data_IF_153286649251
#
_entry.id   IF_153286649251
#
_cell.length_a   1.000
_cell.length_b   1.000
_cell.length_c   1.000
_cell.angle_alpha   90.00
_cell.angle_beta   90.00
_cell.angle_gamma   90.00
#
_symmetry.space_group_name_H-M   'P 1'
#
loop_
_entity.id
_entity.type
_entity.pdbx_description
1 polymer ?
#
# COMPACT_ATOMS: atom_id res chain seq x y z
N UNK A 1 19.12 68.84 -7.88
CA UNK A 1 19.50 67.46 -8.70
C UNK A 1 17.62 67.21 -8.37
N UNK A 2 17.01 67.25 -9.19
CA UNK A 2 15.58 66.77 -8.71
C UNK A 2 15.77 64.71 -9.28
N UNK A 3 14.53 64.18 -9.05
CA UNK A 3 14.84 63.23 -9.65
C UNK A 3 13.90 62.83 -10.59
N UNK A 4 14.16 62.01 -11.63
CA UNK A 4 13.39 61.89 -12.78
C UNK A 4 11.88 61.24 -12.52
N UNK A 5 10.83 61.00 -12.81
CA UNK A 5 9.32 60.78 -13.19
C UNK A 5 8.93 59.58 -13.63
N UNK A 6 7.85 59.14 -12.21
CA UNK A 6 7.28 57.63 -13.32
C UNK A 6 6.74 57.80 -14.36
N UNK A 7 6.27 56.64 -14.70
CA UNK A 7 5.39 56.57 -15.98
C UNK A 7 4.03 55.81 -16.03
N UNK A 8 3.38 56.29 -16.28
CA UNK A 8 1.67 55.75 -15.76
C UNK A 8 1.09 54.51 -16.34
N UNK A 9 0.21 54.21 -15.51
CA UNK A 9 -1.15 52.99 -15.55
C UNK A 9 -1.88 53.17 -16.78
N UNK A 10 -2.31 52.14 -17.30
CA UNK A 10 -3.28 51.78 -18.11
C UNK A 10 -3.29 52.39 -19.70
N UNK A 11 -3.63 51.12 -20.44
CA UNK A 11 -4.67 50.20 -20.19
C UNK A 11 -5.39 49.78 -22.04
N UNK A 12 -5.73 48.30 -22.07
CA UNK A 12 -6.45 47.30 -22.85
C UNK A 12 -5.01 46.77 -23.90
N UNK A 13 -5.52 45.57 -23.65
CA UNK A 13 -6.00 44.53 -24.00
C UNK A 13 -5.84 44.27 -25.95
N UNK A 14 -5.21 43.06 -26.30
CA UNK A 14 -5.70 42.03 -27.17
C UNK A 14 -4.83 40.80 -27.02
N UNK A 15 -5.67 40.06 -27.11
CA UNK A 15 -5.22 38.34 -26.72
C UNK A 15 -4.49 37.95 -28.03
N UNK A 16 -3.13 36.86 -27.29
CA UNK A 16 -2.42 36.47 -28.25
C UNK A 16 -2.26 34.70 -27.38
N UNK A 17 -3.20 33.93 -27.42
CA UNK A 17 -2.95 32.68 -26.60
C UNK A 17 -2.08 31.85 -27.75
N UNK A 18 -0.94 31.81 -27.06
CA UNK A 18 0.15 30.48 -27.40
C UNK A 18 0.25 29.35 -26.32
N UNK A 19 -0.09 28.35 -26.86
CA UNK A 19 -0.81 27.41 -26.20
C UNK A 19 0.12 26.62 -26.62
N UNK A 20 1.18 26.49 -26.11
CA UNK A 20 2.22 25.14 -26.08
C UNK A 20 2.87 24.33 -24.39
N UNK A 21 1.91 23.71 -23.99
CA UNK A 21 2.52 23.18 -22.72
C UNK A 21 2.31 21.60 -23.00
N UNK A 22 3.29 21.10 -23.73
CA UNK A 22 3.78 19.78 -23.62
C UNK A 22 3.19 18.85 -22.93
N UNK A 23 1.75 18.03 -22.78
CA UNK A 23 2.05 16.94 -21.13
C UNK A 23 2.96 16.66 -20.70
N UNK A 24 2.81 15.89 -19.45
CA UNK A 24 4.17 15.30 -18.81
C UNK A 24 3.92 14.12 -19.53
N UNK A 25 5.17 13.59 -19.69
CA UNK A 25 5.72 12.31 -20.56
C UNK A 25 4.97 11.08 -20.20
N UNK A 26 4.46 10.73 -19.23
CA UNK A 26 3.75 9.84 -18.75
C UNK A 26 2.32 9.97 -19.31
N UNK A 27 1.36 11.32 -19.25
CA UNK A 27 0.11 11.12 -19.80
C UNK A 27 0.12 10.87 -21.17
N UNK A 28 1.36 11.35 -21.96
CA UNK A 28 1.18 11.03 -23.69
C UNK A 28 1.47 9.34 -23.77
N UNK A 29 2.32 9.06 -22.72
CA UNK A 29 2.49 7.20 -22.66
C UNK A 29 1.24 6.54 -22.71
N UNK A 30 0.44 6.92 -21.76
CA UNK A 30 -0.58 6.54 -21.33
C UNK A 30 -2.14 6.88 -21.90
N UNK A 31 -2.07 7.69 -23.48
CA UNK A 31 -2.80 8.09 -24.14
C UNK A 31 -2.39 7.24 -25.14
N UNK A 32 -1.43 7.10 -25.69
CA UNK A 32 -0.63 6.11 -26.29
C UNK A 32 -1.28 4.58 -25.99
N UNK A 33 -0.98 4.01 -24.88
CA UNK A 33 -1.66 2.91 -24.25
C UNK A 33 -3.19 2.51 -24.76
N UNK A 34 -3.70 3.85 -24.36
CA UNK A 34 -5.20 3.70 -23.96
C UNK A 34 -5.31 3.17 -26.13
N UNK A 35 -4.81 4.18 -26.70
CA UNK A 35 -5.42 4.08 -28.25
C UNK A 35 -4.61 2.64 -29.11
N UNK A 36 -3.46 1.88 -28.78
CA UNK A 36 -3.40 0.59 -28.77
C UNK A 36 -4.20 -0.66 -28.02
N UNK A 37 -4.86 -0.33 -26.92
CA UNK A 37 -5.84 -1.17 -26.29
C UNK A 37 -7.11 -0.83 -27.43
N UNK A 38 -7.19 -0.17 -27.67
CA UNK A 38 -8.47 0.45 -28.11
C UNK A 38 -8.24 -0.20 -29.94
N UNK A 39 -7.24 0.13 -30.27
CA UNK A 39 -7.01 -1.09 -31.55
C UNK A 39 -7.12 -2.37 -31.86
N UNK A 40 -6.29 -2.89 -30.71
CA UNK A 40 -6.18 -4.39 -30.16
C UNK A 40 -7.31 -4.79 -30.37
N UNK A 41 -8.40 -3.94 -29.31
CA UNK A 41 -9.84 -4.39 -29.23
C UNK A 41 -10.37 -4.83 -30.36
N UNK A 42 -10.69 -3.59 -31.33
CA UNK A 42 -11.06 -3.34 -32.64
C UNK A 42 -10.81 -4.42 -33.41
N UNK A 43 -9.73 -4.62 -33.73
CA UNK A 43 -8.72 -5.48 -34.38
C UNK A 43 -9.64 -7.36 -34.03
N UNK A 44 -9.79 -7.32 -32.72
CA UNK A 44 -9.64 -8.37 -32.24
C UNK A 44 -11.77 -8.77 -32.07
N UNK A 45 -12.21 -7.73 -32.94
CA UNK A 45 -13.69 -7.88 -33.17
C UNK A 45 -14.70 -7.95 -31.61
N UNK A 46 -14.09 -7.45 -31.04
CA UNK A 46 -14.90 -7.09 -29.40
C UNK A 46 -15.61 -6.14 -29.64
N UNK A 47 -15.87 -5.04 -30.46
CA UNK A 47 -16.40 -4.03 -30.09
C UNK A 47 -18.17 -4.30 -30.43
N UNK A 48 -18.42 -5.38 -31.06
CA UNK A 48 -19.96 -5.71 -31.00
C UNK A 48 -20.26 -5.26 -31.89
N UNK A 49 -21.74 -4.70 -31.99
CA UNK A 49 -22.23 -3.86 -32.64
C UNK A 49 -22.72 -2.25 -32.31
N UNK A 50 -21.70 -1.97 -31.50
CA UNK A 50 -21.24 -0.47 -31.15
C UNK A 50 -20.70 0.34 -32.39
N UNK A 51 -20.84 1.64 -32.66
CA UNK A 51 -19.90 2.30 -33.97
C UNK A 51 -18.75 2.75 -33.07
N UNK A 52 -17.66 2.98 -33.49
CA UNK A 52 -16.43 2.44 -33.17
C UNK A 52 -16.31 4.21 -32.43
N UNK A 53 -16.90 5.31 -32.05
CA UNK A 53 -17.04 6.40 -31.41
C UNK A 53 -18.00 6.49 -30.00
N UNK A 54 -18.77 5.08 -30.06
CA UNK A 54 -19.46 4.91 -28.55
C UNK A 54 -18.02 3.96 -28.51
N UNK A 55 -18.17 3.34 -28.84
CA UNK A 55 -17.33 1.81 -27.93
C UNK A 55 -15.52 2.84 -27.37
N UNK A 56 -15.27 3.94 -28.17
CA UNK A 56 -14.27 4.86 -28.13
C UNK A 56 -14.25 5.16 -26.46
N UNK A 57 -15.49 6.23 -26.07
CA UNK A 57 -16.17 7.16 -25.40
C UNK A 57 -16.08 6.35 -24.42
N UNK A 58 -16.75 4.93 -24.60
CA UNK A 58 -17.21 3.96 -23.61
C UNK A 58 -16.08 3.31 -22.91
N UNK A 59 -14.98 3.03 -23.33
CA UNK A 59 -13.42 2.64 -22.83
C UNK A 59 -12.81 3.55 -22.29
N UNK A 60 -12.99 5.43 -22.68
CA UNK A 60 -12.35 6.35 -22.10
C UNK A 60 -13.22 6.49 -20.83
N UNK A 61 -14.41 6.57 -20.69
CA UNK A 61 -15.00 7.11 -19.39
C UNK A 61 -14.45 5.35 -18.48
N UNK A 62 -14.46 4.73 -18.84
CA UNK A 62 -13.69 3.73 -18.00
C UNK A 62 -12.26 3.55 -17.75
N UNK A 63 -11.43 4.08 -18.04
CA UNK A 63 -9.96 4.28 -17.66
C UNK A 63 -10.24 6.09 -16.73
N UNK A 64 -11.05 6.46 -16.97
CA UNK A 64 -10.94 7.62 -16.36
C UNK A 64 -11.38 7.63 -14.85
N UNK A 65 -12.79 6.47 -15.09
CA UNK A 65 -13.06 6.05 -13.50
C UNK A 65 -11.97 5.88 -12.69
N UNK A 66 -10.82 4.88 -13.41
CA UNK A 66 -9.74 4.20 -12.51
C UNK A 66 -8.70 4.98 -12.53
N UNK A 67 -7.88 4.75 -11.46
CA UNK A 67 -6.83 5.73 -10.81
C UNK A 67 -5.13 5.57 -12.00
N UNK A 68 -4.50 6.63 -12.53
CA UNK A 68 -3.85 6.25 -13.28
C UNK A 68 -2.66 4.85 -13.13
N UNK A 69 -2.32 4.38 -12.09
CA UNK A 69 -1.82 3.51 -11.74
C UNK A 69 -2.77 2.32 -12.64
N UNK A 70 -3.79 1.85 -12.92
CA UNK A 70 -4.52 0.90 -13.94
C UNK A 70 -3.72 0.87 -15.17
N UNK A 71 -3.42 1.94 -15.72
CA UNK A 71 -2.71 1.54 -16.79
C UNK A 71 -1.19 1.32 -16.79
N UNK A 72 -0.93 1.66 -15.61
CA UNK A 72 0.90 1.07 -15.91
C UNK A 72 0.86 -0.09 -15.20
N UNK A 73 0.04 -1.06 -14.83
CA UNK A 73 -0.42 -2.17 -14.14
C UNK A 73 -1.11 -2.68 -15.52
N UNK A 74 -1.28 -2.51 -16.41
CA UNK A 74 -2.03 -3.51 -17.72
C UNK A 74 -0.91 -3.13 -19.15
N UNK A 75 -0.35 -4.06 -20.13
CA UNK A 75 0.24 -4.33 -20.92
C UNK A 75 -0.78 -4.57 -22.52
N UNK A 76 0.07 -4.38 -23.34
CA UNK A 76 -0.62 -4.43 -24.86
C UNK A 76 -1.32 -6.09 -25.05
N UNK A 77 -0.73 -6.77 -24.36
CA UNK A 77 -1.48 -7.94 -24.47
C UNK A 77 -2.38 -8.17 -23.31
N UNK A 78 -2.71 -7.54 -22.46
CA UNK A 78 -3.82 -7.68 -21.31
C UNK A 78 -4.72 -6.68 -22.01
N UNK A 79 -4.83 -6.39 -23.22
CA UNK A 79 -5.76 -5.36 -23.87
C UNK A 79 -7.46 -6.03 -23.51
N UNK A 80 -7.75 -7.20 -23.64
CA UNK A 80 -9.12 -8.26 -23.17
C UNK A 80 -9.86 -7.92 -22.03
N UNK A 81 -8.07 -7.47 -20.84
CA UNK A 81 -8.88 -7.50 -18.96
C UNK A 81 -9.75 -6.69 -18.67
N UNK A 82 -8.92 -5.30 -19.72
CA UNK A 82 -9.94 -4.09 -19.89
C UNK A 82 -11.49 -4.03 -19.75
N UNK A 83 -11.67 -5.22 -20.79
CA UNK A 83 -13.35 -5.31 -20.93
C UNK A 83 -14.26 -6.18 -19.73
N UNK A 84 -13.22 -6.96 -19.20
CA UNK A 84 -13.74 -8.14 -18.25
C UNK A 84 -13.88 -6.78 -17.13
N UNK A 85 -12.40 -6.20 -16.59
CA UNK A 85 -12.76 -5.44 -15.56
C UNK A 85 -13.59 -4.49 -15.69
N UNK A 86 -14.40 -3.82 -16.37
CA UNK A 86 -15.20 -2.96 -17.14
C UNK A 86 -16.37 -3.72 -16.23
N UNK A 87 -16.91 -4.92 -17.16
CA UNK A 87 -17.86 -6.02 -17.26
C UNK A 87 -18.59 -6.19 -15.52
N UNK A 88 -17.15 -6.24 -14.86
CA UNK A 88 -17.48 -6.41 -13.34
C UNK A 88 -17.60 -5.44 -12.42
N UNK A 89 -17.19 -3.97 -13.11
CA UNK A 89 -17.30 -2.58 -12.10
C UNK A 89 -19.47 -3.04 -12.39
N UNK A 90 -19.67 -2.79 -13.96
CA UNK A 90 -20.85 -2.23 -14.36
C UNK A 90 -21.68 -3.76 -13.71
N UNK A 91 -21.38 -4.89 -13.55
CA UNK A 91 -22.72 -5.64 -12.64
C UNK A 91 -22.41 -5.32 -11.50
N UNK A 92 -21.32 -4.87 -10.63
CA UNK A 92 -21.62 -4.42 -9.44
C UNK A 92 -22.40 -3.31 -8.84
N UNK A 93 -22.11 -2.30 -10.28
CA UNK A 93 -23.15 -0.99 -10.10
C UNK A 93 -24.49 -1.48 -10.42
N UNK A 94 -24.84 -2.20 -11.10
CA UNK A 94 -26.16 -2.64 -11.18
C UNK A 94 -26.84 -3.82 -10.55
N UNK A 95 -26.33 -4.49 -10.01
CA UNK A 95 -26.94 -5.65 -8.98
C UNK A 95 -27.18 -5.02 -7.72
N UNK A 96 -27.71 -3.63 -7.13
CA UNK A 96 -27.84 -3.06 -6.34
C UNK A 96 -26.70 -2.59 -5.03
N UNK A 97 -25.39 -3.48 -5.78
CA UNK A 97 -24.14 -2.53 -5.11
C UNK A 97 -23.85 -4.08 -4.63
N UNK A 98 -24.35 -5.11 -5.01
CA UNK A 98 -23.74 -6.55 -4.19
C UNK A 98 -22.56 -6.84 -5.08
N UNK A 99 -21.27 -7.41 -3.81
CA UNK A 99 -20.31 -7.98 -4.45
C UNK A 99 -20.47 -8.45 -5.86
N UNK A 100 -19.68 -8.64 -6.85
CA UNK A 100 -19.76 -9.33 -7.91
C UNK A 100 -18.18 -9.93 -8.19
N UNK A 101 -18.29 -11.48 -8.42
CA UNK A 101 -16.95 -12.19 -8.38
C UNK A 101 -16.66 -13.06 -9.68
N UNK A 102 -15.53 -12.60 -9.96
CA UNK A 102 -15.42 -14.02 -11.51
C UNK A 102 -13.96 -14.56 -11.47
N UNK A 103 -13.72 -15.55 -11.76
CA UNK A 103 -12.56 -16.58 -11.77
C UNK A 103 -11.93 -16.80 -12.99
N UNK A 104 -11.00 -17.32 -13.84
CA UNK A 104 -10.41 -17.64 -14.78
C UNK A 104 -8.95 -18.38 -14.28
N UNK A 105 -9.11 -19.52 -15.19
CA UNK A 105 -7.51 -20.25 -15.39
C UNK A 105 -6.80 -19.20 -16.32
N UNK A 106 -5.64 -19.12 -15.66
CA UNK A 106 -4.77 -18.96 -16.28
C UNK A 106 -3.02 -19.72 -17.29
N UNK A 107 -2.93 -20.30 -16.26
CA UNK A 107 -1.84 -21.23 -16.68
C UNK A 107 -1.20 -22.36 -15.73
N UNK A 108 -0.73 -23.28 -16.33
CA UNK A 108 0.24 -24.42 -15.17
C UNK A 108 1.43 -23.89 -15.38
N UNK A 109 1.96 -23.82 -14.23
CA UNK A 109 3.70 -23.67 -14.11
C UNK A 109 4.05 -24.70 -13.66
N UNK A 110 4.69 -25.73 -14.55
CA UNK A 110 5.78 -26.54 -14.21
C UNK A 110 6.92 -25.94 -13.24
N UNK A 111 7.19 -26.16 -12.00
CA UNK A 111 8.52 -25.35 -11.62
C UNK A 111 9.75 -26.47 -12.60
N UNK A 112 10.27 -25.93 -13.51
CA UNK A 112 11.39 -26.37 -13.62
C UNK A 112 12.70 -26.26 -12.94
N UNK A 113 13.15 -27.50 -12.15
CA UNK A 113 14.36 -26.98 -11.41
C UNK A 113 15.13 -26.24 -12.62
N UNK A 114 15.31 -25.15 -12.52
CA UNK A 114 16.74 -24.45 -13.50
C UNK A 114 17.78 -25.05 -13.04
N UNK A 115 18.25 -25.52 -13.54
CA UNK A 115 19.82 -26.62 -13.57
C UNK A 115 20.74 -25.38 -13.63
N UNK A 116 21.04 -25.14 -11.81
CA UNK A 116 22.87 -24.06 -11.57
C UNK A 116 23.04 -25.99 -11.77
N UNK A 117 24.25 -26.01 -12.52
CA UNK A 117 25.17 -27.17 -12.67
C UNK A 117 26.04 -26.79 -11.19
N UNK A 118 25.68 -27.95 -10.15
CA UNK A 118 26.30 -27.77 -8.75
C UNK A 118 27.82 -29.04 -9.11
N UNK A 119 28.18 -29.22 -10.76
CA UNK A 119 29.60 -29.79 -10.64
C UNK A 119 30.59 -29.03 -9.90
N UNK A 120 31.39 -29.10 -9.13
CA UNK A 120 33.08 -28.33 -8.40
C UNK A 120 33.84 -27.78 -9.47
N UNK A 121 33.10 -27.83 -10.86
CA UNK A 121 34.17 -27.61 -11.75
C UNK A 121 33.01 -26.36 -12.44
N UNK A 122 32.19 -26.13 -12.12
CA UNK A 122 31.35 -25.16 -12.98
C UNK A 122 31.49 -24.06 -12.75
N UNK A 123 32.22 -22.80 -13.54
CA UNK A 123 33.02 -21.64 -13.36
C UNK A 123 31.33 -20.46 -12.88
N UNK A 124 30.09 -20.36 -12.62
CA UNK A 124 28.85 -19.85 -12.45
C UNK A 124 29.17 -20.23 -10.69
N UNK A 125 29.69 -21.80 -9.89
CA UNK A 125 29.77 -21.90 -8.67
C UNK A 125 30.57 -21.32 -8.06
N UNK A 126 32.15 -21.20 -8.64
CA UNK A 126 33.46 -20.90 -8.50
C UNK A 126 33.12 -18.79 -8.14
N UNK A 127 32.46 -18.35 -9.16
CA UNK A 127 31.99 -17.03 -8.95
C UNK A 127 30.61 -16.88 -7.84
N UNK A 128 30.66 -17.65 -7.39
CA UNK A 128 29.37 -17.69 -6.36
C UNK A 128 30.24 -17.28 -5.34
N UNK A 129 30.96 -18.51 -5.01
CA UNK A 129 32.07 -18.63 -3.69
C UNK A 129 33.00 -17.70 -3.77
N UNK A 130 33.46 -16.98 -4.82
CA UNK A 130 34.41 -15.68 -4.90
C UNK A 130 33.50 -14.64 -4.38
N UNK A 131 32.16 -13.93 -4.88
CA UNK A 131 31.45 -13.27 -4.36
C UNK A 131 31.11 -13.47 -2.55
N UNK A 132 30.89 -14.54 -2.17
CA UNK A 132 30.55 -14.94 -0.64
C UNK A 132 31.53 -15.38 0.28
N UNK A 133 32.86 -15.33 -0.53
CA UNK A 133 34.10 -15.42 0.53
C UNK A 133 34.49 -14.02 0.90
N UNK A 134 34.27 -13.18 0.51
CA UNK A 134 34.25 -11.70 1.07
C UNK A 134 33.22 -10.87 2.37
N UNK A 135 33.07 -12.05 3.11
CA UNK A 135 32.76 -11.30 4.60
C UNK A 135 32.64 -12.62 5.33
N UNK A 136 33.43 -13.75 6.01
CA UNK A 136 33.54 -14.11 7.18
C UNK A 136 34.93 -14.43 7.46
N UNK A 137 35.07 -13.43 8.40
CA UNK A 137 36.17 -13.97 9.67
C UNK A 137 35.48 -14.29 10.50
N UNK A 138 35.86 -15.03 10.95
CA UNK A 138 35.44 -15.84 12.70
C UNK A 138 34.13 -16.05 13.48
N UNK A 139 33.61 -17.13 13.36
CA UNK A 139 32.69 -17.76 14.39
C UNK A 139 32.03 -18.93 14.45
N UNK A 140 32.92 -20.00 14.70
CA UNK A 140 32.26 -21.29 15.01
C UNK A 140 31.51 -21.68 14.80
N UNK A 141 31.00 -23.23 14.17
CA UNK A 141 30.58 -24.15 14.39
C UNK A 141 29.10 -24.68 15.56
N UNK A 142 28.04 -24.70 14.83
CA UNK A 142 27.71 -25.66 15.47
C UNK A 142 26.26 -26.68 14.71
N UNK A 143 26.63 -28.22 14.32
CA UNK A 143 26.10 -28.91 13.04
C UNK A 143 24.63 -29.85 13.57
N UNK A 144 23.58 -29.23 13.24
CA UNK A 144 22.76 -29.82 12.89
C UNK A 144 21.96 -30.30 11.65
N UNK A 145 22.04 -31.24 11.91
CA UNK A 145 21.88 -32.50 10.47
C UNK A 145 20.00 -32.10 10.22
N UNK A 146 19.65 -31.23 9.27
CA UNK A 146 18.62 -30.86 8.97
C UNK A 146 18.37 -32.08 7.08
N UNK A 147 17.67 -32.96 7.47
CA UNK A 147 16.50 -34.21 6.88
C UNK A 147 16.10 -33.11 5.20
N UNK A 148 16.97 -33.33 4.33
CA UNK A 148 16.36 -33.05 2.82
C UNK A 148 14.61 -33.14 2.98
N UNK A 149 14.16 -32.52 2.23
CA UNK A 149 12.79 -33.03 2.10
C UNK A 149 12.83 -33.29 0.30
N UNK A 150 11.81 -34.05 0.62
CA UNK A 150 11.90 -35.15 -1.02
C UNK A 150 11.21 -34.37 -2.12
N UNK A 151 11.53 -34.60 -3.01
CA UNK A 151 11.24 -34.09 -4.77
C UNK A 151 9.97 -34.29 -5.06
N UNK A 152 8.75 -34.08 -5.12
CA UNK A 152 7.54 -33.96 -5.88
C UNK A 152 7.08 -32.29 -6.02
N UNK A 153 7.36 -31.90 -7.03
CA UNK A 153 6.59 -30.30 -7.49
C UNK A 153 5.43 -30.83 -8.25
N UNK A 154 4.72 -30.92 -7.66
CA UNK A 154 3.05 -30.93 -8.53
C UNK A 154 3.92 -29.25 -9.51
N UNK A 155 2.87 -29.37 -10.75
CA UNK A 155 2.76 -28.40 -11.41
C UNK A 155 1.45 -27.19 -10.44
N UNK A 156 2.10 -26.01 -10.20
CA UNK A 156 0.96 -24.76 -9.85
C UNK A 156 -0.19 -24.57 -11.12
N UNK A 157 -0.90 -24.89 -10.15
CA UNK A 157 -2.19 -24.25 -11.59
C UNK A 157 -2.41 -22.61 -10.68
N UNK A 158 -2.50 -21.56 -11.96
CA UNK A 158 -2.47 -20.50 -11.60
C UNK A 158 -4.05 -19.49 -12.12
N UNK A 159 -4.64 -19.54 -10.96
CA UNK A 159 -6.33 -18.91 -10.98
C UNK A 159 -6.16 -17.45 -10.64
N UNK A 160 -7.10 -16.88 -11.77
CA UNK A 160 -6.70 -15.44 -11.80
C UNK A 160 -8.27 -15.17 -10.93
N UNK A 161 -8.64 -14.36 -10.26
CA UNK A 161 -9.71 -13.77 -9.48
C UNK A 161 -10.05 -12.56 -9.43
N UNK A 162 -11.26 -12.26 -9.73
CA UNK A 162 -11.31 -10.60 -10.26
C UNK A 162 -12.63 -10.40 -9.31
N UNK A 163 -12.72 -9.02 -8.64
CA UNK A 163 -14.20 -9.03 -7.27
C UNK A 163 -13.83 -7.51 -7.49
N UNK A 164 -15.37 -7.13 -7.58
CA UNK A 164 -15.68 -5.63 -7.30
C UNK A 164 -16.80 -5.72 -6.41
N UNK A 165 -16.64 -4.40 -5.66
CA UNK A 165 -17.68 -4.05 -4.59
C UNK A 165 -17.58 -2.63 -4.76
N UNK A 166 -18.61 -1.72 -3.56
CA UNK A 166 -18.05 -0.83 -3.02
C UNK A 166 -16.76 -0.72 -2.15
N UNK A 167 -16.28 0.12 -1.98
CA UNK A 167 -15.16 0.41 -1.42
C UNK A 167 -15.59 0.71 -0.37
N UNK A 168 -15.05 -0.05 0.91
CA UNK A 168 -15.17 -0.10 1.93
C UNK A 168 -14.28 -0.43 2.95
N UNK A 169 -13.63 0.06 4.11
CA UNK A 169 -12.79 -0.34 4.65
C UNK A 169 -12.60 -1.68 5.00
N UNK A 170 -11.37 -2.38 5.18
CA UNK A 170 -11.62 -3.88 5.49
C UNK A 170 -11.91 -4.98 4.64
N UNK A 171 -12.84 -4.51 3.70
CA UNK A 171 -13.57 -5.35 2.89
C UNK A 171 -12.45 -6.49 1.87
N UNK A 172 -11.41 -5.67 1.71
CA UNK A 172 -10.07 -6.41 1.34
C UNK A 172 -9.51 -7.55 2.08
N UNK A 173 -9.49 -7.20 3.39
CA UNK A 173 -8.45 -7.45 4.20
C UNK A 173 -9.47 -9.19 4.30
N UNK A 174 -11.17 -9.21 4.44
CA UNK A 174 -11.94 -10.36 4.45
C UNK A 174 -11.80 -11.02 3.39
N UNK A 175 -11.78 -10.49 2.36
CA UNK A 175 -11.25 -11.17 1.04
C UNK A 175 -9.80 -12.06 1.09
N UNK A 176 -8.99 -11.70 1.31
CA UNK A 176 -7.56 -12.05 1.38
C UNK A 176 -8.19 -13.17 3.01
N UNK A 177 -8.37 -13.19 3.57
CA UNK A 177 -8.66 -13.69 4.23
C UNK A 177 -9.62 -14.95 3.92
N UNK A 178 -10.77 -15.14 2.94
CA UNK A 178 -11.68 -16.00 2.84
C UNK A 178 -10.84 -16.87 1.93
N UNK A 179 -9.54 -16.20 1.15
CA UNK A 179 -8.77 -16.85 -0.15
C UNK A 179 -8.00 -17.80 0.36
N UNK A 180 -7.26 -17.15 1.54
CA UNK A 180 -6.48 -18.22 2.82
C UNK A 180 -7.16 -19.20 3.12
N UNK A 181 -8.62 -18.51 3.55
CA UNK A 181 -9.46 -19.90 4.27
C UNK A 181 -9.78 -21.00 3.32
N UNK A 182 -10.21 -21.03 1.69
CA UNK A 182 -9.88 -21.68 0.83
C UNK A 182 -8.85 -22.56 0.38
N UNK A 183 -8.08 -22.22 1.20
CA UNK A 183 -6.37 -22.79 0.94
C UNK A 183 -5.50 -22.54 -0.19
N UNK A 184 -5.60 -20.96 -0.83
CA UNK A 184 -4.75 -20.63 -2.18
C UNK A 184 -4.05 -19.66 -1.44
N UNK A 185 -3.24 -19.45 -1.87
CA UNK A 185 -1.98 -18.64 -2.17
C UNK A 185 -1.86 -17.59 -2.88
N UNK A 186 -2.10 -16.52 -2.93
CA UNK A 186 -1.93 -15.36 -3.59
C UNK A 186 -0.44 -15.24 -4.12
N UNK A 187 -0.04 -14.83 -4.87
CA UNK A 187 0.88 -14.55 -6.09
C UNK A 187 0.95 -13.14 -6.35
N UNK A 188 0.15 -12.60 -6.98
CA UNK A 188 -0.19 -11.24 -7.49
C UNK A 188 -1.38 -11.01 -7.23
N UNK A 189 -1.45 -9.56 -6.23
CA UNK A 189 -2.77 -8.66 -6.11
C UNK A 189 -2.86 -7.25 -6.92
N UNK A 190 -3.72 -7.29 -7.41
CA UNK A 190 -3.87 -5.47 -8.09
C UNK A 190 -5.08 -4.72 -7.95
N UNK A 191 -4.92 -4.11 -6.63
CA UNK A 191 -6.06 -3.09 -6.05
C UNK A 191 -6.72 -2.14 -6.83
N UNK A 192 -7.13 -1.47 -7.33
CA UNK A 192 -7.91 -0.49 -7.68
C UNK A 192 -9.31 0.29 -7.21
N UNK A 193 -9.40 1.51 -6.72
CA UNK A 193 -10.24 2.29 -6.29
C UNK A 193 -10.66 3.25 -7.50
N UNK A 194 -12.15 2.88 -7.49
CA UNK A 194 -12.61 3.78 -8.58
C UNK A 194 -13.55 5.18 -8.37
N UNK A 195 -13.28 6.23 -8.96
CA UNK A 195 -14.22 7.67 -8.72
C UNK A 195 -15.30 7.60 -8.57
N UNK A 196 -16.04 6.70 -8.75
CA UNK A 196 -17.37 5.96 -8.28
C UNK A 196 -17.89 5.40 -6.86
N UNK A 197 -16.77 5.28 -6.14
CA UNK A 197 -16.61 4.78 -4.93
C UNK A 197 -17.11 3.09 -4.32
N UNK A 198 -16.50 2.29 -6.03
CA UNK A 198 -16.07 0.98 -6.01
C UNK A 198 -14.51 0.81 -6.26
N UNK A 199 -14.25 -0.87 -5.72
CA UNK A 199 -13.35 -1.28 -6.15
C UNK A 199 -12.88 -2.50 -6.98
N UNK A 200 -11.73 -2.74 -7.66
CA UNK A 200 -11.91 -3.30 -8.25
C UNK A 200 -10.23 -4.06 -7.87
N UNK A 201 -10.03 -5.49 -7.98
CA UNK A 201 -9.52 -6.69 -6.74
C UNK A 201 -8.96 -7.62 -7.93
N UNK A 202 -8.21 -7.43 -8.51
CA UNK A 202 -7.38 -8.57 -8.49
C UNK A 202 -6.25 -9.62 -8.33
N UNK A 203 -6.71 -10.82 -8.43
CA UNK A 203 -5.62 -11.37 -7.65
C UNK A 203 -5.34 -12.95 -8.39
N UNK A 204 -3.97 -13.03 -8.69
CA UNK A 204 -3.47 -14.25 -9.05
C UNK A 204 -2.89 -14.97 -7.95
N UNK A 205 -3.72 -16.43 -7.98
CA UNK A 205 -3.98 -17.38 -6.65
C UNK A 205 -3.26 -18.79 -7.34
N UNK A 206 -2.40 -19.71 -6.35
CA UNK A 206 -2.14 -21.19 -6.69
C UNK A 206 -2.74 -22.10 -5.46
N UNK A 207 -2.31 -23.37 -5.55
CA UNK A 207 -3.19 -23.93 -4.24
C UNK A 207 -4.49 -24.71 -4.62
N UNK A 208 -5.27 -24.17 -5.70
CA UNK A 208 -6.16 -24.57 -6.47
C UNK A 208 -6.09 -25.88 -7.49
N UNK A 209 -6.99 -27.29 -7.31
CA UNK A 209 -6.03 -28.63 -7.71
C UNK A 209 -6.88 -28.63 -9.27
N UNK A 210 -7.55 -28.23 -9.29
CA UNK A 210 -8.14 -28.38 -10.83
C UNK A 210 -8.03 -27.29 -11.68
N UNK A 211 -8.18 -27.44 -13.00
CA UNK A 211 -8.45 -26.07 -14.05
C UNK A 211 -10.08 -25.57 -13.48
N UNK A 212 -10.94 -26.29 -13.22
CA UNK A 212 -12.40 -25.85 -13.23
C UNK A 212 -12.65 -24.93 -12.21
N UNK A 213 -12.54 -23.85 -12.61
CA UNK A 213 -13.53 -22.32 -12.17
C UNK A 213 -14.85 -22.71 -11.59
N UNK A 214 -14.96 -22.99 -11.78
CA UNK A 214 -16.85 -23.61 -11.10
C UNK A 214 -16.88 -23.60 -10.04
N UNK A 215 -16.16 -25.11 -9.76
CA UNK A 215 -16.21 -25.49 -7.76
C UNK A 215 -15.37 -24.59 -7.04
N UNK A 216 -14.38 -23.57 -8.08
CA UNK A 216 -14.02 -22.77 -7.18
C UNK A 216 -14.48 -21.37 -6.82
N UNK A 217 -15.45 -21.42 -7.79
CA UNK A 217 -16.12 -19.93 -7.29
C UNK A 217 -17.33 -20.74 -6.62
N UNK A 218 -18.22 -21.80 -6.69
CA UNK A 218 -19.01 -22.07 -5.74
C UNK A 218 -18.40 -22.00 -4.14
N UNK A 219 -17.09 -22.94 -4.30
CA UNK A 219 -16.33 -22.98 -2.85
C UNK A 219 -16.10 -21.08 -2.48
N UNK A 220 -15.94 -20.46 -3.04
CA UNK A 220 -15.58 -18.92 -2.87
C UNK A 220 -16.88 -17.94 -1.80
N UNK A 221 -18.26 -18.55 -2.90
CA UNK A 221 -19.53 -18.21 -2.77
C UNK A 221 -19.99 -18.83 -1.55
N UNK A 222 -19.81 -20.49 -0.71
CA UNK A 222 -20.35 -20.51 -0.09
C UNK A 222 -19.75 -19.86 1.08
N UNK A 223 -18.20 -19.97 0.99
CA UNK A 223 -17.82 -18.78 2.29
C UNK A 223 -18.04 -17.71 3.13
N UNK A 224 -18.58 -16.57 1.35
CA UNK A 224 -18.90 -15.51 1.77
C UNK A 224 -20.16 -15.78 2.24
N UNK A 225 -21.15 -17.05 2.33
CA UNK A 225 -22.84 -16.33 2.91
C UNK A 225 -22.33 -17.17 4.31
N UNK A 226 -21.42 -18.09 4.41
CA UNK A 226 -21.14 -18.36 6.05
C UNK A 226 -21.13 -16.92 6.13
N UNK A 227 -20.09 -16.50 5.93
CA UNK A 227 -19.47 -14.95 7.00
C UNK A 227 -20.92 -13.70 6.98
N UNK A 228 -21.41 -13.78 5.61
CA UNK A 228 -22.17 -12.75 6.05
C UNK A 228 -23.74 -12.88 6.53
N UNK A 229 -24.13 -13.69 7.34
CA UNK A 229 -25.07 -14.13 8.08
C UNK A 229 -24.97 -13.49 9.99
N UNK A 230 -23.68 -13.16 10.10
CA UNK A 230 -23.50 -12.83 11.76
C UNK A 230 -23.73 -11.01 11.35
N UNK A 231 -24.66 -10.83 12.25
CA UNK A 231 -25.28 -9.66 12.69
C UNK A 231 -24.15 -8.55 13.31
N UNK A 232 -24.12 -7.36 12.80
CA UNK A 232 -23.20 -6.51 13.40
C UNK A 232 -23.50 -5.66 14.30
N UNK A 233 -23.64 -6.75 15.75
CA UNK A 233 -24.75 -5.80 16.94
C UNK A 233 -23.67 -6.85 18.13
N UNK A 234 -22.18 -6.21 18.61
CA UNK A 234 -21.72 -6.63 19.95
C UNK A 234 -20.25 -5.79 19.92
N UNK A 235 -19.85 -5.27 18.99
CA UNK A 235 -18.64 -4.46 19.28
C UNK A 235 -19.01 -3.67 20.49
N UNK A 236 -19.70 -2.59 20.50
CA UNK A 236 -19.78 -1.17 20.97
C UNK A 236 -19.58 -1.37 22.64
N UNK A 237 -19.83 -2.62 23.36
CA UNK A 237 -19.75 -2.66 24.58
C UNK A 237 -18.41 -2.81 24.61
N UNK A 238 -17.44 -3.67 24.33
CA UNK A 238 -16.28 -4.23 23.70
C UNK A 238 -15.39 -3.23 23.93
N UNK A 239 -15.86 -2.08 22.85
CA UNK A 239 -14.71 -1.18 22.65
C UNK A 239 -14.68 -0.31 23.60
N UNK A 240 -15.85 0.20 24.28
CA UNK A 240 -15.46 1.07 24.95
C UNK A 240 -14.53 1.08 26.56
N UNK A 241 -14.76 -0.35 27.02
CA UNK A 241 -14.01 -0.76 27.99
C UNK A 241 -12.41 -0.64 27.85
N UNK A 242 -12.20 -1.24 26.32
CA UNK A 242 -10.72 -1.06 25.62
C UNK A 242 -10.39 0.25 25.72
N UNK A 243 -11.11 1.33 25.30
CA UNK A 243 -11.01 2.78 25.29
C UNK A 243 -10.21 3.52 26.66
N UNK A 244 -11.17 2.76 27.66
CA UNK A 244 -10.66 3.33 29.08
C UNK A 244 -9.52 2.63 29.30
N UNK A 245 -9.17 1.65 29.26
CA UNK A 245 -7.73 1.27 29.27
C UNK A 245 -6.60 1.71 29.00
N UNK A 246 -6.90 2.02 27.30
CA UNK A 246 -5.88 2.77 26.59
C UNK A 246 -5.65 3.93 27.14
N UNK A 247 -7.11 4.56 27.43
CA UNK A 247 -6.34 5.97 27.66
C UNK A 247 -5.71 6.31 29.15
N UNK A 248 -6.08 5.43 29.93
CA UNK A 248 -5.33 4.90 31.11
C UNK A 248 -3.79 5.34 31.13
N UNK A 249 -3.55 4.20 30.11
CA UNK A 249 -2.00 3.40 29.30
C UNK A 249 -1.81 5.58 29.20
N UNK A 250 -2.42 6.24 28.64
CA UNK A 250 -1.47 7.43 28.06
C UNK A 250 -1.53 8.68 28.75
N UNK A 251 -1.94 8.48 30.06
CA UNK A 251 -2.31 9.76 31.09
C UNK A 251 -1.11 10.44 31.25
N UNK A 252 0.21 9.62 31.34
CA UNK A 252 1.79 10.51 31.30
C UNK A 252 1.69 11.35 30.42
N UNK A 253 1.35 10.89 29.29
CA UNK A 253 1.60 11.40 27.95
C UNK A 253 0.35 12.42 27.90
N UNK A 254 -0.48 13.39 28.30
CA UNK A 254 -1.46 13.37 27.70
C UNK A 254 -1.31 15.34 27.92
N UNK A 255 -1.56 15.96 26.44
CA UNK A 255 -1.69 17.03 26.27
C UNK A 255 -3.06 17.86 26.61
N UNK A 256 -2.82 19.29 27.41
CA UNK A 256 -4.54 20.29 27.30
C UNK A 256 -4.04 20.52 25.96
N UNK A 257 -5.34 20.03 25.18
CA UNK A 257 -5.90 20.79 23.79
C UNK A 257 -5.83 22.13 23.93
N UNK A 258 -6.27 22.81 24.88
CA UNK A 258 -6.23 24.50 24.89
C UNK A 258 -4.76 24.33 24.83
N UNK A 259 -3.35 23.97 25.31
CA UNK A 259 -1.90 25.10 24.73
C UNK A 259 -1.27 24.47 23.42
N UNK A 260 -2.05 23.51 22.69
CA UNK A 260 -1.63 23.44 21.64
C UNK A 260 -2.14 24.50 20.55
N UNK A 261 -1.22 25.26 20.00
CA UNK A 261 -1.84 26.16 19.12
C UNK A 261 -2.02 25.44 17.29
N UNK A 262 -3.42 25.30 17.39
CA UNK A 262 -3.22 24.96 15.82
C UNK A 262 -3.11 25.51 14.73
N UNK A 263 -2.64 25.60 13.07
CA UNK A 263 -2.12 26.31 12.41
C UNK A 263 -3.22 25.57 11.31
N UNK A 264 -2.16 25.49 10.20
CA UNK A 264 -2.88 25.44 9.08
C UNK A 264 -3.10 23.57 8.81
N UNK A 265 -4.41 23.39 8.01
CA UNK A 265 -4.85 21.92 7.80
C UNK A 265 -3.49 21.50 6.65
N UNK A 266 -2.80 20.20 7.29
CA UNK A 266 -1.56 19.76 6.06
C UNK A 266 -2.52 19.04 5.12
N UNK A 267 -3.12 18.27 5.19
CA UNK A 267 -3.63 17.29 4.75
C UNK A 267 -5.11 16.74 5.45
N UNK A 268 -5.84 15.33 4.90
CA UNK A 268 -7.23 15.30 5.25
C UNK A 268 -7.34 13.82 4.49
N UNK A 269 -6.77 12.84 5.80
CA UNK A 269 -7.06 11.41 5.36
C UNK A 269 -7.75 10.90 5.71
N UNK A 270 -8.06 9.47 5.18
CA UNK A 270 -9.67 8.60 5.39
C UNK A 270 -10.09 9.06 6.84
N UNK A 271 -9.35 8.52 7.90
CA UNK A 271 -9.46 7.97 9.18
C UNK A 271 -9.07 9.82 10.09
N UNK A 272 -8.28 10.34 9.88
CA UNK A 272 -7.63 11.56 10.46
C UNK A 272 -7.08 12.85 9.44
N UNK A 273 -7.50 14.28 9.99
CA UNK A 273 -7.21 15.43 9.59
C UNK A 273 -5.17 15.44 10.17
N UNK A 274 -4.71 16.00 9.21
CA UNK A 274 -3.60 16.31 9.80
C UNK A 274 -3.37 18.18 9.73
N UNK A 275 -2.61 18.39 10.86
CA UNK A 275 -2.78 20.03 11.20
C UNK A 275 -1.27 19.99 11.60
N UNK A 276 -0.81 20.91 10.76
CA UNK A 276 0.83 21.41 11.46
C UNK A 276 0.54 22.82 12.72
N UNK A 277 1.39 22.87 13.81
CA UNK A 277 0.83 23.56 15.05
C UNK A 277 2.12 23.92 15.74
N UNK A 278 1.69 24.21 16.57
CA UNK A 278 3.11 25.00 17.91
C UNK A 278 2.82 23.78 19.16
N UNK A 279 3.65 23.53 20.35
CA UNK A 279 3.52 22.84 21.37
C UNK A 279 4.75 22.76 22.31
N UNK A 280 4.87 24.13 23.29
CA UNK A 280 5.93 23.90 23.92
C UNK A 280 6.94 24.76 23.42
N UNK A 281 6.89 26.15 22.12
CA UNK A 281 7.43 26.55 21.61
C UNK A 281 8.24 25.48 20.06
N UNK A 282 7.41 24.21 20.25
CA UNK A 282 8.27 23.59 18.76
C UNK A 282 7.26 22.81 17.95
N UNK A 283 7.65 23.13 16.58
CA UNK A 283 6.88 22.87 15.72
C UNK A 283 6.49 21.28 15.37
N UNK A 284 4.94 21.18 15.38
CA UNK A 284 4.65 20.00 15.59
C UNK A 284 3.27 19.33 14.26
N UNK A 285 2.71 18.06 14.50
CA UNK A 285 2.00 17.58 13.75
C UNK A 285 1.04 17.31 14.66
N UNK A 286 -0.21 17.77 14.29
CA UNK A 286 -1.29 17.55 15.08
C UNK A 286 -2.41 16.59 14.43
N UNK A 287 -2.36 15.21 14.53
CA UNK A 287 -3.19 14.10 13.98
C UNK A 287 -4.50 14.05 14.70
N UNK A 288 -5.38 14.40 14.11
CA UNK A 288 -7.44 14.46 14.73
C UNK A 288 -7.90 12.86 14.28
N UNK A 289 -8.55 12.65 15.33
CA UNK A 289 -9.13 11.63 14.31
C UNK A 289 -10.72 12.35 14.33
N UNK A 290 -10.83 11.81 12.74
CA UNK A 290 -12.36 12.68 11.99
C UNK A 290 -13.49 11.19 12.81
N UNK A 291 -14.40 12.15 13.16
CA UNK A 291 -15.87 11.95 13.27
C UNK A 291 -15.46 10.87 14.49
N UNK A 292 -15.24 11.68 15.81
CA UNK A 292 -14.94 10.96 17.42
C UNK A 292 -16.67 10.42 18.15
N UNK A 293 -17.08 9.12 16.91
CA UNK A 293 -18.18 8.80 17.88
C UNK A 293 -17.31 7.95 18.46
N UNK A 294 -17.54 8.68 19.75
CA UNK A 294 -17.12 8.04 21.18
C UNK A 294 -17.71 6.75 20.91
N UNK A 295 -16.09 5.64 21.23
CA UNK A 295 -16.24 4.47 21.22
C UNK A 295 -16.16 3.69 19.99
N UNK A 296 -15.52 4.28 19.12
CA UNK A 296 -15.90 3.56 17.53
C UNK A 296 -14.05 2.77 17.62
N UNK A 297 -14.53 1.67 16.67
CA UNK A 297 -12.99 0.93 16.84
C UNK A 297 -11.88 1.40 16.14
N UNK A 298 -12.26 2.62 15.63
CA UNK A 298 -11.13 3.25 14.78
C UNK A 298 -10.68 4.64 15.73
N UNK A 299 -11.22 4.38 17.02
CA UNK A 299 -10.87 4.99 18.41
C UNK A 299 -9.90 4.12 18.79
N UNK A 300 -10.16 2.90 18.97
CA UNK A 300 -8.59 1.81 19.54
C UNK A 300 -7.82 1.62 18.89
N UNK A 301 -8.03 2.13 17.26
CA UNK A 301 -6.55 1.66 16.49
C UNK A 301 -5.89 3.10 16.73
N UNK A 302 -6.64 4.14 16.86
CA UNK A 302 -5.89 5.58 16.76
C UNK A 302 -5.32 5.62 18.01
N UNK A 303 -5.58 4.88 19.55
CA UNK A 303 -4.87 5.05 20.88
C UNK A 303 -4.01 4.24 20.71
N UNK A 304 -4.22 2.77 19.96
CA UNK A 304 -2.69 1.81 20.07
C UNK A 304 -1.85 2.78 18.92
N UNK A 305 -2.14 3.20 17.75
CA UNK A 305 -1.02 3.98 17.26
C UNK A 305 -0.23 5.08 18.00
N UNK A 306 -0.89 5.61 19.35
CA UNK A 306 -0.27 6.64 20.18
C UNK A 306 0.88 6.06 21.10
N UNK A 307 -0.07 5.03 21.86
CA UNK A 307 0.81 3.50 22.76
C UNK A 307 2.02 3.13 21.66
N UNK A 308 2.15 2.72 20.29
CA UNK A 308 3.34 2.39 19.99
C UNK A 308 4.53 3.41 19.63
N UNK A 309 3.87 4.31 19.29
CA UNK A 309 4.63 6.08 19.14
C UNK A 309 5.18 5.73 20.64
N UNK A 310 4.52 5.86 21.73
CA UNK A 310 5.44 6.02 23.28
C UNK A 310 6.47 5.05 23.45
N UNK A 311 6.34 3.91 22.66
CA UNK A 311 7.16 2.98 23.39
C UNK A 311 8.46 3.28 22.64
N UNK A 312 8.66 3.68 22.03
CA UNK A 312 10.26 3.59 20.73
C UNK A 312 10.72 5.10 20.59
N UNK A 313 12.18 5.33 21.23
CA UNK A 313 12.59 6.80 21.04
C UNK A 313 13.91 6.70 20.14
N UNK A 314 13.61 6.80 19.02
CA UNK A 314 15.07 6.79 18.25
C UNK A 314 15.51 7.83 16.76
N UNK A 315 16.50 8.19 16.92
CA UNK A 315 16.31 9.14 15.60
C UNK A 315 16.13 9.13 14.15
N UNK A 316 15.68 7.93 14.19
CA UNK A 316 14.65 7.38 12.64
C UNK A 316 13.23 6.80 12.58
N UNK A 317 12.93 7.25 13.74
CA UNK A 317 11.46 7.27 13.86
C UNK A 317 10.78 7.97 14.63
N UNK A 318 9.65 8.52 13.66
CA UNK A 318 8.67 9.24 14.34
C UNK A 318 8.77 10.11 15.89
N UNK A 319 8.91 11.23 16.50
CA UNK A 319 9.03 11.64 17.69
C UNK A 319 7.60 11.61 17.91
N UNK A 320 6.86 11.16 19.02
CA UNK A 320 6.02 11.16 20.00
C UNK A 320 5.78 12.09 21.50
N UNK A 321 5.52 13.51 21.00
CA UNK A 321 5.19 14.52 21.95
C UNK A 321 4.16 13.94 23.06
N UNK A 322 3.30 13.79 22.77
CA UNK A 322 1.85 13.06 23.59
C UNK A 322 0.83 13.14 22.79
N UNK A 323 -0.60 12.97 23.57
CA UNK A 323 -1.91 12.88 23.00
C UNK A 323 -2.64 13.77 23.99
N UNK A 324 -3.99 13.85 22.96
CA UNK A 324 -5.08 14.57 23.42
C UNK A 324 -6.26 13.28 23.40
N UNK A 325 -6.54 13.25 24.56
CA UNK A 325 -7.72 11.95 24.47
C UNK A 325 -8.95 12.27 25.49
N UNK A 326 -8.75 13.17 26.60
CA UNK A 326 -9.80 14.11 27.29
C UNK A 326 -10.63 15.01 26.82
N UNK A 327 -10.04 15.67 25.52
CA UNK A 327 -11.38 16.34 25.01
C UNK A 327 -12.15 16.18 24.52
N UNK A 328 -13.34 16.66 24.72
CA UNK A 328 -14.92 15.99 24.56
C UNK A 328 -15.20 15.34 22.87
N UNK A 329 -14.84 17.02 22.15
CA UNK A 329 -14.80 16.53 20.50
C UNK A 329 -13.59 16.54 20.09
N UNK A 330 -12.71 16.42 20.24
CA UNK A 330 -11.23 16.23 19.80
C UNK A 330 -10.35 15.01 20.75
N UNK A 331 -10.01 14.29 19.72
CA UNK A 331 -8.89 12.97 20.02
C UNK A 331 -7.80 12.79 19.69
N UNK A 332 -6.95 13.33 19.39
CA UNK A 332 -5.42 13.74 18.88
C UNK A 332 -3.85 13.07 18.89
N UNK A 333 -3.27 12.57 18.06
CA UNK A 333 -1.58 12.36 18.51
C UNK A 333 -0.73 13.49 18.28
N UNK A 334 0.21 14.03 18.86
CA UNK A 334 0.89 15.35 18.87
C UNK A 334 2.01 14.70 18.35
N UNK A 335 2.93 14.73 17.22
CA UNK A 335 3.98 14.14 16.70
C UNK A 335 5.24 15.81 16.00
N UNK A 336 6.87 15.51 16.34
CA UNK A 336 7.44 16.00 15.27
C UNK A 336 6.77 16.48 14.04
N UNK A 337 6.71 17.64 13.25
CA UNK A 337 6.47 18.16 12.45
C UNK A 337 7.45 17.68 11.29
N UNK A 338 7.18 17.03 10.09
CA UNK A 338 8.37 16.80 8.91
C UNK A 338 7.93 17.48 7.77
N UNK A 339 8.84 18.57 7.32
CA UNK A 339 8.62 19.69 6.30
C UNK A 339 8.87 19.01 4.84
N UNK A 340 9.16 18.06 4.75
CA UNK A 340 9.94 16.88 3.69
C UNK A 340 8.44 16.48 2.99
N UNK A 341 7.50 16.14 3.88
CA UNK A 341 6.38 15.25 3.58
C UNK A 341 6.64 14.05 3.92
N UNK A 342 6.03 12.82 2.58
CA UNK A 342 6.44 11.63 2.70
C UNK A 342 7.75 11.50 1.71
N UNK A 343 8.26 9.70 1.69
CA UNK A 343 9.48 9.50 0.58
C UNK A 343 8.57 8.82 -0.80
N UNK A 344 7.35 8.81 -0.67
CA UNK A 344 6.81 8.46 -1.73
C UNK A 344 6.77 9.50 -2.62
N UNK A 345 6.09 10.74 -2.41
CA UNK A 345 6.14 12.05 -3.35
C UNK A 345 7.80 12.67 -3.73
N UNK A 346 8.81 12.32 -2.81
CA UNK A 346 9.82 12.64 -3.05
C UNK A 346 10.02 12.11 -4.12
N UNK A 347 10.30 10.84 -3.93
CA UNK A 347 10.55 10.31 -4.80
C UNK A 347 10.16 10.12 -6.03
N UNK A 348 8.85 10.12 -6.27
CA UNK A 348 8.35 10.49 -7.73
C UNK A 348 7.87 11.43 -8.47
N UNK A 349 8.34 12.49 -7.48
CA UNK A 349 8.67 13.51 -8.11
C UNK A 349 9.96 14.32 -8.65
N UNK A 350 10.83 13.02 -8.70
CA UNK A 350 12.36 13.27 -9.42
C UNK A 350 12.25 12.79 -11.14
N UNK A 351 12.72 13.83 -11.54
CA UNK A 351 12.83 13.63 -13.10
C UNK A 351 14.00 12.20 -13.74
N UNK A 352 14.86 12.65 -13.00
CA UNK A 352 16.14 11.81 -13.08
C UNK A 352 16.67 10.84 -11.85
N UNK A 353 17.74 9.74 -12.20
CA UNK A 353 18.50 9.03 -11.00
C UNK A 353 18.85 9.60 -9.78
N UNK A 354 18.23 9.28 -8.32
CA UNK A 354 18.85 10.17 -7.62
C UNK A 354 20.47 9.36 -7.21
N UNK A 355 21.32 10.25 -6.56
CA UNK A 355 22.28 10.16 -5.92
C UNK A 355 22.51 8.55 -5.34
N UNK A 356 23.51 7.74 -5.89
CA UNK A 356 23.53 6.72 -4.96
C UNK A 356 23.92 7.08 -3.44
N UNK A 357 24.15 8.00 -3.24
CA UNK A 357 24.67 8.47 -1.59
C UNK A 357 23.91 9.03 -1.08
N UNK A 358 23.11 10.04 -1.93
CA UNK A 358 21.16 9.84 -1.14
C UNK A 358 20.55 8.12 -0.51
N UNK A 359 20.21 7.79 -1.76
CA UNK A 359 20.04 6.51 -1.50
C UNK A 359 20.21 5.60 -0.41
N UNK A 360 21.54 5.51 -0.40
CA UNK A 360 21.92 4.83 0.76
C UNK A 360 22.19 5.25 2.18
N UNK A 361 22.31 7.04 2.34
CA UNK A 361 21.60 7.77 3.49
C UNK A 361 20.55 7.17 4.08
N UNK A 362 19.46 7.20 3.21
CA UNK A 362 18.21 7.10 3.35
C UNK A 362 17.90 6.02 4.15
N UNK A 363 18.74 4.82 3.19
CA UNK A 363 18.32 2.97 3.23
C UNK A 363 18.70 3.03 4.81
N UNK A 364 20.00 3.40 5.20
CA UNK A 364 20.93 3.03 6.23
C UNK A 364 20.10 3.93 7.47
N UNK A 365 19.33 4.67 7.41
CA UNK A 365 18.54 5.33 8.54
C UNK A 365 16.93 4.69 9.03
N UNK A 366 16.31 4.40 8.01
CA UNK A 366 15.54 3.17 7.75
C UNK A 366 16.08 1.98 8.53
N UNK A 367 16.82 1.62 8.09
CA UNK A 367 17.41 0.29 8.41
C UNK A 367 17.48 0.67 10.17
N UNK A 368 18.04 1.27 10.36
CA UNK A 368 18.35 1.80 11.94
C UNK A 368 17.04 1.86 12.58
N UNK A 369 16.22 2.85 12.08
CA UNK A 369 14.85 2.72 12.80
C UNK A 369 14.17 1.41 12.79
N UNK A 370 13.91 0.48 11.54
CA UNK A 370 13.52 -0.80 11.70
C UNK A 370 14.02 -1.52 12.88
N UNK A 371 15.66 -1.66 13.22
CA UNK A 371 16.08 -2.25 13.81
C UNK A 371 16.19 -1.82 15.40
N UNK A 372 15.73 -0.85 15.37
CA UNK A 372 14.70 -0.37 17.15
C UNK A 372 13.99 -1.12 17.20
N UNK A 373 13.06 -0.88 16.15
CA UNK A 373 11.65 -1.43 16.49
C UNK A 373 11.85 -2.78 16.68
N UNK A 374 12.38 -3.57 15.90
CA UNK A 374 12.47 -5.18 15.76
C UNK A 374 13.39 -5.53 17.77
N UNK A 375 14.02 -4.88 17.74
CA UNK A 375 14.58 -5.13 19.31
C UNK A 375 13.98 -4.66 20.51
N UNK A 376 13.04 -3.69 20.19
CA UNK A 376 11.44 -3.56 21.07
C UNK A 376 10.45 -4.38 20.89
N UNK A 377 10.93 -5.91 20.29
CA UNK A 377 9.72 -6.78 19.88
C UNK A 377 8.48 -6.07 19.02
N UNK A 378 8.85 -4.88 18.20
CA UNK A 378 7.82 -4.47 17.29
C UNK A 378 7.82 -4.47 16.06
N UNK A 379 6.65 -4.93 15.14
CA UNK A 379 6.89 -5.73 14.15
C UNK A 379 5.77 -4.82 12.83
N UNK A 380 6.38 -3.62 12.37
CA UNK A 380 5.93 -2.67 12.03
C UNK A 380 4.62 -2.94 11.08
N UNK A 381 4.73 -4.02 10.24
CA UNK A 381 3.36 -4.40 9.35
C UNK A 381 3.19 -3.75 8.14
N UNK A 382 3.00 -2.41 7.87
CA UNK A 382 3.37 -1.17 6.98
C UNK A 382 4.19 -0.21 6.61
N UNK A 383 5.39 -1.23 6.13
CA UNK A 383 6.71 -0.25 6.11
C UNK A 383 6.65 -0.09 4.16
N UNK A 384 6.37 1.22 4.18
CA UNK A 384 6.33 1.72 2.82
C UNK A 384 6.72 3.09 2.68
N UNK A 385 7.23 3.31 1.30
CA UNK A 385 7.86 4.93 1.35
C UNK A 385 6.34 6.06 1.95
N UNK A 386 5.20 5.70 1.47
CA UNK A 386 4.30 6.60 2.07
C UNK A 386 4.45 6.46 3.66
N UNK A 387 5.16 5.94 4.41
CA UNK A 387 5.11 6.17 5.84
C UNK A 387 6.62 6.40 6.26
N UNK A 388 7.27 6.64 5.28
CA UNK A 388 8.36 7.45 5.96
C UNK A 388 8.47 8.34 5.70
N UNK A 389 8.95 9.20 6.35
CA UNK A 389 8.63 10.83 6.64
C UNK A 389 9.86 11.87 6.45
N UNK A 390 9.84 12.50 5.85
CA UNK A 390 11.29 13.69 5.16
C UNK A 390 11.42 14.80 6.18
N UNK A 391 12.33 15.46 6.94
CA UNK A 391 13.09 16.38 7.38
C UNK A 391 13.67 17.49 7.04
N UNK A 392 14.34 18.22 7.37
CA UNK A 392 15.01 18.94 6.89
C UNK A 392 16.90 18.28 6.29
N UNK A 393 17.47 18.54 5.77
CA UNK A 393 18.77 18.02 5.26
C UNK A 393 18.44 16.06 4.98
N UNK A 394 17.09 15.54 4.16
CA UNK A 394 17.29 14.75 4.31
C UNK A 394 17.16 13.67 5.37
N UNK A 395 16.90 14.66 6.49
CA UNK A 395 16.81 13.20 7.63
C UNK A 395 15.40 12.27 7.11
N UNK A 396 15.52 10.94 7.33
CA UNK A 396 14.08 10.41 7.19
C UNK A 396 13.82 9.53 8.48
N UNK A 397 12.28 9.61 8.95
CA UNK A 397 11.66 8.64 10.23
C UNK A 397 10.22 7.93 9.30
N UNK A 398 10.85 6.82 10.55
CA UNK A 398 9.49 5.67 10.06
C UNK A 398 8.53 6.36 10.71
N UNK A 399 6.81 6.12 10.16
CA UNK A 399 5.91 6.90 10.42
C UNK A 399 4.86 5.71 10.76
N UNK A 400 3.85 6.10 10.99
CA UNK A 400 2.59 5.33 10.87
C UNK A 400 2.93 4.59 11.63
N UNK A 401 2.64 3.90 12.80
CA UNK A 401 2.27 2.43 13.09
C UNK A 401 0.19 1.97 13.54
N UNK A 402 -0.04 2.56 12.83
CA UNK A 402 -1.64 2.08 13.29
C UNK A 402 -1.62 0.69 13.25
N UNK A 403 -0.82 -0.52 12.19
CA UNK A 403 -1.22 -1.98 12.40
C UNK A 403 0.07 -2.40 12.88
N UNK A 404 1.11 -1.94 13.54
CA UNK A 404 2.24 -2.45 14.48
C UNK A 404 1.51 -3.35 15.41
N UNK A 405 2.23 -4.06 15.86
CA UNK A 405 2.16 -5.27 16.75
C UNK A 405 3.23 -5.07 17.74
N UNK A 406 2.97 -5.57 19.12
CA UNK A 406 4.07 -6.29 19.84
C UNK A 406 4.56 -7.89 19.37
N UNK A 407 5.23 -8.69 19.31
CA UNK A 407 5.43 -9.43 19.21
C UNK A 407 4.46 -10.51 19.88
N UNK A 408 4.06 -11.87 19.27
CA UNK A 408 4.05 -13.25 19.21
C UNK A 408 2.10 -12.59 19.55
N UNK A 409 1.63 -11.78 19.16
CA UNK A 409 0.10 -11.48 18.77
C UNK A 409 -0.19 -11.87 17.40
N UNK A 410 -0.91 -13.30 17.23
CA UNK A 410 -1.60 -13.67 16.37
C UNK A 410 -3.03 -12.71 16.00
N UNK A 411 -2.83 -12.18 15.24
CA UNK A 411 -4.14 -11.10 15.04
C UNK A 411 -4.24 -10.85 12.99
N UNK A 412 -5.48 -11.11 12.96
CA UNK A 412 -5.77 -10.92 11.81
C UNK A 412 -5.69 -9.34 11.27
N UNK A 413 -4.88 -9.48 9.85
CA UNK A 413 -4.32 -8.19 8.77
C UNK A 413 -6.07 -7.26 8.79
N UNK A 414 -5.51 -5.98 8.47
CA UNK A 414 -6.53 -5.12 7.88
C UNK A 414 -5.47 -4.68 6.89
N UNK A 415 -5.37 -5.52 5.58
CA UNK A 415 -4.53 -5.23 4.02
C UNK A 415 -5.79 -3.78 3.90
N UNK A 416 -5.35 -2.70 3.54
CA UNK A 416 -5.59 -1.86 3.28
C UNK A 416 -5.48 -1.62 1.31
N UNK A 417 -6.35 -0.83 0.78
CA UNK A 417 -6.35 -1.04 -0.61
C UNK A 417 -5.05 -0.66 -1.15
N UNK A 418 -4.07 -1.12 -1.82
CA UNK A 418 -3.04 -0.71 -1.93
C UNK A 418 -1.47 -1.01 -1.60
N UNK A 419 -1.54 -1.75 -0.14
CA UNK A 419 -0.05 -1.84 0.23
C UNK A 419 0.58 -3.08 -0.06
N UNK A 420 -0.40 -4.05 -0.66
CA UNK A 420 0.53 -5.15 -1.16
C UNK A 420 1.85 -5.03 -1.63
N UNK A 421 2.03 -4.29 -2.54
CA UNK A 421 3.04 -4.16 -3.15
C UNK A 421 4.26 -4.34 -2.04
N UNK A 422 4.38 -3.86 -1.23
CA UNK A 422 5.45 -3.83 -0.04
C UNK A 422 4.91 -5.05 0.70
N UNK A 423 3.87 -5.83 0.92
CA UNK A 423 3.47 -6.99 1.86
C UNK A 423 4.27 -8.07 1.44
N UNK A 424 4.94 -8.78 2.67
CA UNK A 424 5.28 -10.03 2.36
C UNK A 424 4.63 -11.06 2.11
N UNK A 425 4.45 -12.32 1.14
CA UNK A 425 3.92 -12.97 0.98
C UNK A 425 3.18 -13.90 1.72
N UNK A 426 3.82 -14.20 2.95
CA UNK A 426 3.59 -14.80 4.26
C UNK A 426 2.43 -14.47 4.64
N UNK A 427 2.05 -12.61 4.67
CA UNK A 427 1.33 -11.91 5.03
C UNK A 427 0.15 -12.06 4.23
N UNK A 428 0.19 -11.45 3.10
CA UNK A 428 -0.42 -11.31 2.05
C UNK A 428 -1.29 -12.94 2.36
N UNK A 429 -0.70 -13.99 2.10
CA UNK A 429 -1.61 -15.24 2.49
C UNK A 429 -1.86 -15.82 3.96
N UNK A 430 -2.01 -14.78 4.86
CA UNK A 430 -2.37 -14.64 6.33
C UNK A 430 -1.98 -16.07 6.87
N UNK A 431 -0.35 -16.50 6.48
CA UNK A 431 0.54 -17.21 7.24
C UNK A 431 1.14 -17.37 8.46
N UNK A 432 1.30 -17.57 9.55
CA UNK A 432 2.20 -16.81 10.07
C UNK A 432 3.75 -16.26 10.28
N UNK A 433 3.91 -15.13 10.61
CA UNK A 433 5.00 -14.78 10.11
C UNK A 433 5.96 -13.75 11.73
N UNK A 434 6.66 -13.27 11.07
CA UNK A 434 7.49 -12.72 11.99
C UNK A 434 8.08 -11.13 11.63
N UNK A 435 9.14 -10.52 12.33
CA UNK A 435 9.69 -9.65 11.75
C UNK A 435 10.06 -9.70 10.55
N UNK A 436 10.47 -10.71 9.93
CA UNK A 436 10.99 -11.06 8.66
C UNK A 436 10.13 -10.34 7.42
N UNK A 437 8.81 -10.25 7.89
CA UNK A 437 7.94 -9.53 7.14
C UNK A 437 8.26 -7.85 6.30
N UNK A 438 8.65 -7.22 7.50
CA UNK A 438 9.23 -6.12 7.34
C UNK A 438 10.70 -6.05 7.03
N UNK A 439 11.44 -6.53 6.85
CA UNK A 439 12.40 -6.81 5.75
C UNK A 439 12.56 -7.07 4.41
N UNK A 440 11.11 -7.50 4.38
CA UNK A 440 10.66 -7.63 3.18
C UNK A 440 10.11 -6.88 2.18
N UNK A 441 9.12 -6.01 3.47
CA UNK A 441 8.80 -4.85 2.82
C UNK A 441 10.05 -3.44 2.71
N UNK A 442 10.74 -3.84 3.61
CA UNK A 442 12.37 -3.10 3.46
C UNK A 442 12.99 -3.34 1.75
N UNK A 443 13.49 -4.21 1.66
CA UNK A 443 13.34 -4.83 -0.11
C UNK A 443 12.51 -3.95 -1.11
N UNK A 444 11.30 -3.79 -0.81
CA UNK A 444 10.83 -2.94 -2.11
C UNK A 444 10.52 -1.75 -2.06
N UNK A 445 11.27 -0.96 -0.73
CA UNK A 445 10.93 0.43 -0.42
C UNK A 445 12.93 0.88 -1.23
N UNK A 446 14.07 -0.25 -1.00
CA UNK A 446 15.04 0.12 -1.50
C UNK A 446 14.91 0.11 -2.97
N UNK A 447 13.84 -1.00 -3.49
CA UNK A 447 13.98 -1.12 -5.23
C UNK A 447 12.92 0.27 -5.35
N UNK A 448 11.93 0.61 -4.79
CA UNK A 448 11.61 2.03 -5.04
C UNK A 448 12.42 3.09 -5.35
N UNK A 449 13.52 3.18 -4.15
CA UNK A 449 14.53 4.10 -4.62
C UNK A 449 15.42 4.63 -5.38
N UNK A 450 15.74 2.97 -5.67
CA UNK A 450 16.74 2.75 -6.93
C UNK A 450 16.13 2.79 -8.35
N UNK A 451 14.80 2.38 -8.73
CA UNK A 451 13.95 2.19 -9.80
C UNK A 451 13.52 3.86 -9.75
N UNK A 452 13.21 4.72 -9.11
CA UNK A 452 11.97 5.39 -9.01
C UNK A 452 10.69 5.66 -9.64
N UNK A 453 10.00 3.71 -9.46
CA UNK A 453 8.74 3.38 -10.16
C UNK A 453 8.01 3.03 -9.07
N UNK A 454 7.00 2.95 -9.11
CA UNK A 454 5.81 2.27 -8.18
C UNK A 454 6.26 0.62 -8.03
N UNK A 455 6.20 -0.09 -7.20
CA UNK A 455 6.89 -1.35 -6.79
C UNK A 455 5.88 -1.91 -7.77
N UNK A 456 6.02 -3.37 -8.27
CA UNK A 456 5.13 -3.90 -9.34
C UNK A 456 4.06 -4.79 -8.44
#
# INVERSE_FOLDING_TARGET
MAPPPAAPIGQLLEEGTGESSSPPRSSAAHDELRRKIYERLVQAGKQGDSDDASFRNMLDAHFDKLPPRYLTDLSESKAEDVLLHREVLDECAHNGNQPVFRARFLKCMVVQPEWVDTSPDSETYQRLLEDLTLERIHGTDTTGSMSSPSRDSEPALLHEIIFSSLDKPKLLSRLTALLSEVGLNIQEAHVYSTTDGFCLDVFVVDGWKTEETEALIATIEDTLMRKNGAPPNSANASSSEKILELREQLVDCEIDWNILAVAEKITSGSSADLYRGTHSGLDVCIKILRSAHHNSPSEVEFLQQALMLRRVKHENILTFYGACTKHRKYCAIVTEYMPGGDLYEFVHKQNDVLDLLLILRIAMSISKGMECLHQHNIIHRDLKTANILMGDNHVVKIADFGVARVGSQEGQMTAETGTYRWMAPEIINHKPYDHKADVFSFAIVLWELITLKGPL
#
